data_IF_040797760390
#
_entry.id   IF_040797760390
#
_cell.length_a   1.000
_cell.length_b   1.000
_cell.length_c   1.000
_cell.angle_alpha   90.00
_cell.angle_beta   90.00
_cell.angle_gamma   90.00
#
_symmetry.space_group_name_H-M   'P 1'
#
loop_
_entity.id
_entity.type
_entity.pdbx_description
1 polymer ?
#
# COMPACT_ATOMS: atom_id res chain seq x y z
N UNK A 1 -63.06 -20.63 14.10
CA UNK A 1 -61.84 -20.63 13.32
C UNK A 1 -61.93 -18.85 13.26
N UNK A 2 -61.22 -18.10 13.50
CA UNK A 2 -60.95 -16.41 13.23
C UNK A 2 -60.07 -16.63 11.62
N UNK A 3 -60.64 -16.27 10.34
CA UNK A 3 -60.25 -15.91 9.31
C UNK A 3 -58.75 -14.75 9.57
N UNK A 4 -57.92 -15.15 9.28
CA UNK A 4 -56.53 -13.77 8.89
C UNK A 4 -56.89 -13.33 8.18
N UNK A 5 -57.45 -11.85 8.20
CA UNK A 5 -57.40 -10.61 7.44
C UNK A 5 -55.93 -10.67 6.74
N UNK A 6 -55.88 -10.92 5.95
CA UNK A 6 -54.66 -10.62 4.80
C UNK A 6 -55.05 -9.28 4.34
N UNK A 7 -54.09 -8.24 5.27
CA UNK A 7 -53.70 -6.87 4.48
C UNK A 7 -53.27 -6.87 3.49
N UNK A 8 -54.23 -6.78 2.01
CA UNK A 8 -53.48 -6.23 1.18
C UNK A 8 -52.57 -4.66 1.02
N UNK A 9 -51.26 -5.48 0.34
CA UNK A 9 -50.16 -3.58 0.41
C UNK A 9 -50.72 -2.97 -0.62
N UNK A 10 -51.52 -1.84 -0.26
CA UNK A 10 -51.92 -0.84 -1.25
C UNK A 10 -50.97 -0.43 -1.99
N UNK A 11 -50.14 -1.12 -2.81
CA UNK A 11 -49.00 -0.45 -3.53
C UNK A 11 -49.56 0.73 -4.83
N UNK A 12 -49.11 1.66 -4.53
CA UNK A 12 -49.23 2.60 -5.75
C UNK A 12 -47.95 2.43 -6.50
N UNK A 13 -48.06 1.79 -7.31
CA UNK A 13 -47.12 1.89 -9.08
C UNK A 13 -47.79 2.97 -9.91
N UNK A 14 -46.19 3.53 -10.25
CA UNK A 14 -46.27 4.68 -10.96
C UNK A 14 -47.32 3.88 -12.63
N UNK A 15 -48.05 4.41 -13.10
CA UNK A 15 -48.57 3.80 -14.24
C UNK A 15 -47.40 4.06 -15.15
N UNK A 16 -46.69 5.09 -15.55
CA UNK A 16 -45.69 4.60 -16.72
C UNK A 16 -44.89 4.16 -16.23
N UNK A 17 -44.03 3.38 -15.14
CA UNK A 17 -43.58 2.53 -15.01
C UNK A 17 -44.14 0.95 -15.42
N UNK A 18 -45.62 0.77 -14.89
CA UNK A 18 -46.53 -0.21 -15.38
C UNK A 18 -46.54 -1.20 -16.96
N UNK A 19 -46.55 0.41 -16.99
CA UNK A 19 -46.64 0.29 -19.10
C UNK A 19 -45.27 -0.28 -19.65
N UNK A 20 -43.68 0.19 -19.16
CA UNK A 20 -42.89 0.25 -19.31
C UNK A 20 -42.57 -1.79 -19.03
N UNK A 21 -42.48 -1.89 -17.87
CA UNK A 21 -42.65 -3.69 -17.12
C UNK A 21 -43.85 -4.44 -18.20
N UNK A 22 -45.16 -4.08 -18.38
CA UNK A 22 -45.73 -4.91 -19.29
C UNK A 22 -44.99 -4.88 -20.60
N UNK A 23 -44.59 -3.94 -21.27
CA UNK A 23 -44.28 -3.82 -22.25
C UNK A 23 -43.16 -4.88 -22.95
N UNK A 24 -42.01 -4.85 -21.60
CA UNK A 24 -40.95 -5.63 -21.56
C UNK A 24 -41.66 -7.05 -21.25
N UNK A 25 -42.60 -7.47 -20.74
CA UNK A 25 -43.06 -8.51 -20.40
C UNK A 25 -43.84 -9.03 -21.74
N UNK A 26 -44.40 -8.26 -22.52
CA UNK A 26 -45.12 -8.96 -23.55
C UNK A 26 -43.72 -8.88 -24.77
N UNK A 27 -42.61 -8.73 -24.57
CA UNK A 27 -41.57 -8.33 -25.99
C UNK A 27 -40.83 -9.55 -25.47
N UNK A 28 -40.77 -10.11 -24.14
CA UNK A 28 -40.52 -11.57 -23.46
C UNK A 28 -41.04 -12.83 -23.77
N UNK A 29 -42.35 -12.71 -24.12
CA UNK A 29 -42.95 -13.59 -24.18
C UNK A 29 -43.41 -13.89 -22.98
N UNK A 30 -43.64 -13.69 -21.81
CA UNK A 30 -44.15 -13.81 -20.46
C UNK A 30 -44.86 -12.76 -19.95
N UNK A 31 -45.61 -14.13 -18.94
CA UNK A 31 -46.96 -12.92 -18.02
C UNK A 31 -46.11 -12.27 -17.24
N UNK A 32 -46.96 -11.14 -17.01
CA UNK A 32 -46.46 -10.06 -16.31
C UNK A 32 -46.08 -9.93 -15.06
N UNK A 33 -46.63 -11.32 -14.29
CA UNK A 33 -45.86 -11.83 -12.78
C UNK A 33 -44.94 -12.59 -12.80
N UNK A 34 -44.46 -13.88 -13.87
CA UNK A 34 -43.69 -14.18 -14.66
C UNK A 34 -42.50 -13.12 -14.68
N UNK A 35 -42.37 -12.31 -15.19
CA UNK A 35 -41.60 -11.36 -16.05
C UNK A 35 -40.79 -10.95 -14.63
N UNK A 36 -41.39 -10.32 -13.69
CA UNK A 36 -41.62 -9.64 -12.26
C UNK A 36 -40.81 -10.10 -11.32
N UNK A 37 -41.00 -11.71 -11.56
CA UNK A 37 -40.67 -12.61 -10.57
C UNK A 37 -39.32 -12.49 -10.68
N UNK A 38 -38.70 -12.34 -12.16
CA UNK A 38 -37.56 -13.12 -12.50
C UNK A 38 -36.63 -12.38 -12.44
N UNK A 39 -37.43 -10.68 -12.83
CA UNK A 39 -36.69 -9.28 -12.64
C UNK A 39 -36.08 -9.67 -11.03
N UNK A 40 -36.92 -9.54 -10.40
CA UNK A 40 -36.49 -9.60 -8.90
C UNK A 40 -35.45 -10.59 -8.17
N UNK A 41 -35.84 -11.75 -8.64
CA UNK A 41 -34.94 -12.83 -8.49
C UNK A 41 -33.39 -12.97 -8.94
N UNK A 42 -33.35 -11.85 -10.19
CA UNK A 42 -31.90 -11.66 -11.15
C UNK A 42 -31.72 -10.95 -10.42
N UNK A 43 -31.61 -9.72 -9.85
CA UNK A 43 -31.70 -8.44 -9.56
C UNK A 43 -30.94 -8.62 -7.85
N UNK A 44 -31.61 -9.36 -7.40
CA UNK A 44 -31.16 -10.21 -5.91
C UNK A 44 -29.52 -10.85 -5.94
N UNK A 45 -29.23 -11.31 -7.16
CA UNK A 45 -27.94 -12.06 -7.55
C UNK A 45 -26.94 -11.17 -7.90
N UNK A 46 -27.42 -9.99 -8.93
CA UNK A 46 -26.60 -8.93 -9.48
C UNK A 46 -26.28 -8.13 -8.13
N UNK A 47 -26.90 -7.48 -7.75
CA UNK A 47 -26.85 -6.60 -6.64
C UNK A 47 -25.21 -6.80 -5.45
N UNK A 48 -24.41 -8.18 -5.94
CA UNK A 48 -23.57 -8.68 -4.99
C UNK A 48 -22.36 -8.59 -5.92
N UNK A 49 -22.38 -8.92 -7.08
CA UNK A 49 -21.49 -8.62 -8.36
C UNK A 49 -21.67 -7.20 -8.57
N UNK A 50 -22.35 -6.42 -8.29
CA UNK A 50 -21.99 -4.98 -9.01
C UNK A 50 -21.52 -4.20 -7.51
N UNK A 51 -21.37 -4.41 -6.68
CA UNK A 51 -20.99 -4.15 -5.16
C UNK A 51 -19.94 -4.08 -5.11
N UNK A 52 -19.29 -5.30 -5.67
CA UNK A 52 -17.71 -5.80 -6.07
C UNK A 52 -17.37 -5.11 -6.85
N UNK A 53 -17.49 -4.76 -8.26
CA UNK A 53 -17.11 -4.15 -9.40
C UNK A 53 -17.26 -3.10 -8.90
N UNK A 54 -18.31 -2.12 -8.01
CA UNK A 54 -18.53 -0.84 -7.53
C UNK A 54 -16.68 -0.90 -6.61
N UNK A 55 -16.66 -1.15 -5.64
CA UNK A 55 -15.58 -1.99 -4.96
C UNK A 55 -14.02 -1.51 -5.28
N UNK A 56 -13.99 -2.36 -6.82
CA UNK A 56 -13.26 -2.60 -7.53
C UNK A 56 -12.67 -1.34 -8.32
N UNK A 57 -13.66 -0.66 -8.99
CA UNK A 57 -13.51 0.74 -9.58
C UNK A 57 -13.37 2.11 -8.56
N UNK A 58 -13.52 1.69 -6.97
CA UNK A 58 -13.30 2.59 -6.26
C UNK A 58 -11.94 2.90 -5.72
N UNK A 59 -11.73 0.89 -5.34
CA UNK A 59 -10.24 1.27 -5.11
C UNK A 59 -9.24 1.27 -6.73
N UNK A 60 -9.38 1.10 -7.66
CA UNK A 60 -8.75 1.63 -9.34
C UNK A 60 -8.81 3.37 -8.30
N UNK A 61 -10.19 3.85 -8.77
CA UNK A 61 -10.01 5.47 -8.17
C UNK A 61 -9.38 5.53 -7.56
N UNK A 62 -8.87 5.67 -5.84
CA UNK A 62 -8.40 5.83 -4.63
C UNK A 62 -6.99 5.40 -5.07
N UNK A 63 -6.26 4.19 -5.98
CA UNK A 63 -5.07 4.44 -6.58
C UNK A 63 -4.84 5.31 -7.07
N UNK A 64 -6.10 5.65 -7.76
CA UNK A 64 -5.70 6.91 -8.73
C UNK A 64 -5.41 8.34 -8.48
N UNK A 65 -6.28 8.42 -7.19
CA UNK A 65 -5.87 9.89 -6.46
C UNK A 65 -4.77 9.81 -5.61
N UNK A 66 -4.29 8.98 -5.29
CA UNK A 66 -3.24 8.40 -3.75
C UNK A 66 -1.90 8.94 -4.96
N UNK A 67 -1.65 8.61 -6.41
CA UNK A 67 -1.03 8.50 -7.62
C UNK A 67 -1.03 10.40 -7.70
N UNK A 68 -2.35 10.76 -7.74
CA UNK A 68 -2.35 12.18 -8.41
C UNK A 68 -1.71 13.24 -7.05
N UNK A 69 -2.00 12.67 -5.42
CA UNK A 69 -1.66 13.87 -4.70
C UNK A 69 0.30 13.75 -5.02
N UNK A 70 0.11 12.44 -5.25
CA UNK A 70 1.70 12.31 -5.50
C UNK A 70 2.22 13.56 -6.62
N UNK A 71 1.24 14.38 -7.34
CA UNK A 71 1.76 14.89 -8.57
C UNK A 71 1.45 16.36 -7.83
N UNK A 72 1.03 16.81 -6.75
CA UNK A 72 1.29 18.17 -6.37
C UNK A 72 2.26 18.61 -5.59
N UNK A 73 3.41 18.67 -6.13
CA UNK A 73 4.31 19.37 -5.53
C UNK A 73 3.96 20.84 -5.49
N UNK A 74 4.58 21.63 -4.53
CA UNK A 74 4.60 23.04 -4.15
C UNK A 74 3.59 23.65 -3.55
N UNK A 75 3.05 23.40 -2.19
CA UNK A 75 3.07 24.28 -1.15
C UNK A 75 3.28 23.84 0.12
N UNK A 76 4.07 24.60 0.75
CA UNK A 76 4.84 24.66 2.45
C UNK A 76 3.66 24.61 3.41
N UNK A 77 3.57 23.47 4.23
CA UNK A 77 3.64 23.92 5.73
C UNK A 77 1.82 23.69 5.98
N UNK A 78 1.91 22.29 6.65
CA UNK A 78 1.16 22.31 7.31
C UNK A 78 -0.13 21.09 7.81
N UNK A 79 -0.44 20.41 7.82
CA UNK A 79 -0.97 18.95 8.18
C UNK A 79 -1.69 17.99 7.71
N UNK A 80 -0.45 17.25 6.93
CA UNK A 80 -1.36 15.35 7.59
C UNK A 80 -0.22 15.07 7.70
N UNK A 81 -0.50 13.98 8.78
CA UNK A 81 0.39 13.07 9.80
C UNK A 81 0.50 12.13 8.24
N UNK A 82 1.55 11.97 7.77
CA UNK A 82 1.27 11.36 6.75
C UNK A 82 2.39 10.08 7.23
N UNK A 83 2.04 8.70 6.75
CA UNK A 83 1.89 7.53 6.91
C UNK A 83 3.47 7.03 7.37
N UNK A 84 4.37 8.15 7.65
CA UNK A 84 5.63 7.25 7.99
C UNK A 84 6.17 7.20 9.16
N UNK A 85 6.99 5.79 9.31
CA UNK A 85 7.24 4.93 10.83
C UNK A 85 9.08 5.68 11.07
N UNK A 86 9.36 6.40 10.03
CA UNK A 86 10.30 6.69 10.57
C UNK A 86 10.66 8.39 10.13
N UNK A 87 10.85 8.70 11.30
CA UNK A 87 11.54 10.47 11.24
C UNK A 87 12.56 10.83 10.51
N UNK A 88 12.57 11.66 9.20
CA UNK A 88 13.24 12.43 8.42
C UNK A 88 15.16 12.22 9.24
N UNK A 89 15.01 13.32 10.18
CA UNK A 89 16.06 13.28 10.98
C UNK A 89 16.71 12.01 11.46
N UNK A 90 15.91 10.44 12.11
CA UNK A 90 16.31 9.68 11.97
C UNK A 90 16.95 9.06 11.21
N UNK A 91 16.39 8.67 10.08
CA UNK A 91 16.47 8.05 8.71
C UNK A 91 18.02 8.43 8.50
N UNK A 92 18.06 10.02 8.24
CA UNK A 92 19.45 10.94 8.01
C UNK A 92 20.56 10.34 9.03
N UNK A 93 20.36 10.41 10.33
CA UNK A 93 21.00 9.60 11.26
C UNK A 93 21.37 8.48 11.07
N UNK A 94 20.84 6.88 10.34
CA UNK A 94 20.51 6.15 10.19
C UNK A 94 21.62 5.73 8.83
N UNK A 95 21.32 6.54 7.77
CA UNK A 95 22.51 6.82 6.90
C UNK A 95 23.75 7.03 7.40
N UNK A 96 24.21 7.97 8.04
CA UNK A 96 25.44 8.27 8.44
C UNK A 96 25.88 7.04 9.02
N UNK A 97 25.49 6.27 10.15
CA UNK A 97 26.09 5.53 10.62
C UNK A 97 26.25 4.13 10.44
N UNK A 98 25.38 4.04 9.04
CA UNK A 98 25.50 3.01 8.04
C UNK A 98 26.84 2.67 7.00
N UNK A 99 27.15 4.41 6.89
CA UNK A 99 28.45 4.78 6.06
C UNK A 99 29.41 5.05 7.37
N UNK A 100 29.13 5.24 8.45
CA UNK A 100 30.80 5.44 8.72
C UNK A 100 31.22 3.76 9.42
N UNK A 101 29.81 2.79 9.78
CA UNK A 101 30.20 1.52 10.00
C UNK A 101 30.68 0.65 8.80
N UNK A 102 30.19 1.29 7.41
CA UNK A 102 31.06 0.48 6.20
C UNK A 102 32.41 1.19 5.94
N UNK A 103 32.80 2.19 6.16
CA UNK A 103 34.27 2.86 5.96
C UNK A 103 35.05 2.62 6.87
N UNK A 104 34.71 1.83 8.43
CA UNK A 104 35.30 1.37 9.47
C UNK A 104 35.48 0.55 9.03
N UNK A 105 34.66 -0.62 8.92
CA UNK A 105 35.24 -2.11 8.12
C UNK A 105 35.74 -2.37 6.70
N UNK A 106 36.08 -1.13 6.08
CA UNK A 106 36.75 -0.97 4.92
C UNK A 106 37.62 -0.99 5.13
N UNK A 107 38.34 -0.03 5.89
CA UNK A 107 39.75 0.36 6.73
C UNK A 107 40.17 -1.03 7.33
N UNK A 108 39.31 -1.25 8.25
CA UNK A 108 39.69 -2.47 8.56
C UNK A 108 40.33 -4.17 8.07
N UNK A 109 39.51 -4.24 6.83
CA UNK A 109 39.50 -5.33 5.92
C UNK A 109 40.49 -4.88 4.79
N UNK A 110 41.31 -3.76 4.65
CA UNK A 110 42.07 -2.82 3.95
C UNK A 110 41.71 -3.55 1.81
N UNK A 111 40.38 -3.03 2.19
CA UNK A 111 39.39 -2.95 0.82
C UNK A 111 39.82 -1.66 0.13
N UNK A 112 40.05 -1.86 -1.01
CA UNK A 112 39.41 -0.38 -1.70
C UNK A 112 38.01 -0.10 -1.45
N UNK A 113 37.49 1.25 -2.25
CA UNK A 113 36.19 1.15 -2.38
C UNK A 113 35.54 0.31 -3.19
N UNK A 114 36.04 -0.09 -4.26
CA UNK A 114 35.49 -0.77 -5.60
C UNK A 114 35.15 -2.27 -5.26
N UNK A 115 36.62 -2.60 -4.37
CA UNK A 115 36.68 -4.03 -3.90
C UNK A 115 35.50 -4.42 -2.61
N UNK A 116 35.39 -3.32 -1.98
CA UNK A 116 33.99 -3.29 -1.22
C UNK A 116 32.84 -3.43 -1.31
N UNK A 117 32.60 -2.54 -2.25
CA UNK A 117 31.41 -2.37 -2.75
C UNK A 117 30.85 -3.56 -3.81
N UNK A 118 32.09 -4.37 -4.46
CA UNK A 118 31.69 -5.59 -5.50
C UNK A 118 31.38 -6.92 -4.52
N UNK A 119 32.09 -6.93 -2.97
CA UNK A 119 31.83 -7.78 -1.87
C UNK A 119 30.60 -7.97 -1.17
N UNK A 120 30.05 -6.21 -1.35
CA UNK A 120 28.80 -5.85 -0.65
C UNK A 120 27.22 -6.11 -1.73
N UNK A 121 27.89 -5.83 -2.78
CA UNK A 121 26.89 -6.39 -3.93
C UNK A 121 26.51 -8.00 -4.05
N UNK A 122 27.82 -8.82 -3.95
CA UNK A 122 27.45 -10.40 -3.52
C UNK A 122 26.34 -10.64 -2.34
N UNK A 123 26.41 -10.11 -1.27
CA UNK A 123 25.70 -10.30 -0.53
C UNK A 123 24.62 -9.43 -0.62
N UNK A 124 24.15 -7.91 -0.91
CA UNK A 124 23.30 -7.74 -1.17
C UNK A 124 22.25 -8.15 -2.58
N UNK A 125 23.05 -9.64 -3.45
CA UNK A 125 22.35 -9.93 -4.09
C UNK A 125 21.14 -11.42 -3.17
N UNK A 126 21.78 -11.00 -2.45
CA UNK A 126 20.92 -12.34 -1.63
C UNK A 126 19.01 -11.44 -0.61
N UNK A 127 19.23 -10.59 -1.35
CA UNK A 127 18.20 -9.67 -0.36
C UNK A 127 17.31 -9.07 -1.31
N UNK A 128 16.11 -9.11 -1.01
CA UNK A 128 14.94 -7.95 -1.71
C UNK A 128 15.57 -6.54 -1.67
N UNK A 129 16.59 -5.91 -1.56
CA UNK A 129 16.90 -4.57 -1.87
C UNK A 129 17.32 -4.01 -3.08
N UNK A 130 17.43 -2.65 -2.75
CA UNK A 130 17.82 -1.92 -3.81
C UNK A 130 19.21 -1.51 -4.19
N UNK A 131 20.01 -2.30 -4.46
CA UNK A 131 21.53 -2.29 -4.38
C UNK A 131 22.22 -0.84 -5.15
N UNK A 132 21.20 0.30 -5.56
CA UNK A 132 21.66 1.47 -5.96
C UNK A 132 21.65 2.71 -5.15
N UNK A 133 20.28 2.11 -4.48
CA UNK A 133 20.10 3.48 -3.23
C UNK A 133 21.17 2.79 -2.09
N UNK A 134 21.50 1.84 -1.87
CA UNK A 134 22.48 1.21 -0.93
C UNK A 134 23.74 2.06 -1.28
N UNK A 135 24.21 1.57 -2.13
CA UNK A 135 25.54 2.00 -2.85
C UNK A 135 25.85 3.91 -2.80
N UNK A 136 24.51 4.62 -3.31
CA UNK A 136 24.52 5.81 -2.99
C UNK A 136 24.67 6.34 -1.93
N UNK A 137 23.79 5.74 -0.53
CA UNK A 137 24.15 5.93 0.23
C UNK A 137 25.22 5.79 1.14
N UNK A 138 26.01 4.82 1.15
CA UNK A 138 27.40 4.75 1.32
C UNK A 138 28.58 5.37 1.09
N UNK A 139 28.60 5.58 -0.63
CA UNK A 139 28.66 7.03 -1.12
C UNK A 139 28.33 7.95 -0.34
N UNK A 140 27.38 8.31 0.33
CA UNK A 140 27.08 9.68 0.79
C UNK A 140 26.15 10.76 -0.34
N UNK A 141 26.19 10.11 -0.97
CA UNK A 141 25.83 11.02 -2.47
C UNK A 141 23.99 10.88 -2.31
N UNK A 142 23.44 9.91 -1.68
CA UNK A 142 22.28 10.25 -1.43
C UNK A 142 21.87 10.15 0.18
N UNK A 143 20.80 11.22 0.73
CA UNK A 143 20.18 10.97 2.03
C UNK A 143 19.20 10.48 2.43
N UNK A 144 19.26 9.66 3.33
CA UNK A 144 18.01 8.92 3.14
C UNK A 144 16.70 9.50 4.14
N UNK A 145 15.92 9.33 3.45
CA UNK A 145 14.47 10.16 4.27
C UNK A 145 13.89 9.47 4.78
N UNK A 146 13.06 9.50 5.96
CA UNK A 146 12.07 8.59 6.47
C UNK A 146 10.99 8.00 5.60
N UNK A 147 10.89 8.56 4.65
CA UNK A 147 9.75 8.07 3.66
C UNK A 147 10.56 6.42 3.02
N UNK A 148 11.69 6.69 2.40
CA UNK A 148 11.94 5.52 2.14
C UNK A 148 12.28 4.59 2.94
N UNK A 149 12.66 4.53 4.07
CA UNK A 149 12.97 4.06 5.47
C UNK A 149 11.36 3.12 5.58
N UNK A 150 10.27 3.50 5.79
CA UNK A 150 9.05 2.98 5.97
C UNK A 150 8.90 2.47 4.79
N UNK A 151 8.79 3.26 3.50
CA UNK A 151 8.78 2.08 2.38
C UNK A 151 9.85 0.47 2.52
N UNK A 152 10.78 0.74 2.72
CA UNK A 152 11.78 -0.05 2.97
C UNK A 152 11.30 -1.23 4.13
N UNK A 153 10.78 -0.82 4.97
CA UNK A 153 10.37 -1.89 6.18
C UNK A 153 8.77 -1.82 5.83
N UNK A 154 8.10 -1.50 5.07
CA UNK A 154 6.52 -2.13 4.68
C UNK A 154 7.11 -2.97 3.98
N UNK A 155 7.28 -3.15 2.91
CA UNK A 155 8.07 -4.26 1.84
C UNK A 155 8.64 -5.39 2.54
N UNK A 156 9.01 -5.44 4.21
CA UNK A 156 10.23 -6.30 4.06
C UNK A 156 11.82 -5.84 4.03
N UNK A 157 11.81 -5.14 3.30
CA UNK A 157 13.26 -4.65 3.14
C UNK A 157 14.24 -4.07 3.69
N UNK A 158 14.43 -5.00 4.46
CA UNK A 158 15.62 -4.85 5.42
C UNK A 158 17.10 -4.83 5.06
N UNK A 159 17.46 -4.94 3.60
CA UNK A 159 18.57 -6.27 3.48
C UNK A 159 19.73 -5.61 3.34
N UNK A 160 19.83 -3.85 3.08
CA UNK A 160 20.86 -3.21 4.04
C UNK A 160 21.46 -3.45 4.98
N UNK A 161 20.98 -3.38 5.93
CA UNK A 161 21.21 -3.94 7.10
C UNK A 161 21.79 -5.25 7.26
N UNK A 162 20.77 -6.20 6.85
CA UNK A 162 21.10 -7.87 6.78
C UNK A 162 22.36 -7.78 6.07
N UNK A 163 22.83 -7.23 4.76
CA UNK A 163 24.18 -7.52 3.94
C UNK A 163 25.45 -6.91 4.55
N UNK A 164 25.03 -5.81 5.59
CA UNK A 164 26.38 -5.29 5.96
C UNK A 164 26.73 -6.29 7.42
N UNK A 165 25.66 -7.04 7.84
CA UNK A 165 25.84 -7.65 8.99
C UNK A 165 26.68 -8.99 8.24
N UNK A 166 26.05 -9.46 7.43
CA UNK A 166 26.26 -10.81 6.88
C UNK A 166 27.96 -9.85 6.04
N UNK A 167 28.41 -8.86 5.63
CA UNK A 167 29.35 -8.78 5.16
C UNK A 167 30.33 -8.30 6.48
N UNK A 168 29.82 -7.92 7.34
CA UNK A 168 31.04 -7.43 8.45
C UNK A 168 30.88 -8.72 9.24
N UNK A 169 30.47 -9.75 8.91
CA UNK A 169 30.48 -10.53 10.54
C UNK A 169 30.23 -10.38 11.92
N UNK A 170 29.61 -9.74 12.24
CA UNK A 170 29.56 -8.39 13.01
C UNK A 170 27.89 -8.27 13.27
N UNK A 171 27.21 -8.17 14.76
CA UNK A 171 25.87 -7.66 14.89
C UNK A 171 25.18 -6.32 14.93
N UNK A 172 26.51 -5.39 14.21
CA UNK A 172 26.27 -3.85 13.77
C UNK A 172 25.26 -3.22 14.81
N UNK A 173 25.39 -3.40 16.14
CA UNK A 173 24.66 -3.28 17.27
C UNK A 173 24.69 -1.31 17.37
N UNK A 174 25.47 -0.67 16.74
CA UNK A 174 24.77 1.08 16.62
C UNK A 174 23.95 1.13 15.42
N UNK A 175 24.11 0.08 14.24
CA UNK A 175 23.21 0.12 13.10
C UNK A 175 21.41 0.23 13.50
N UNK A 176 21.77 -0.92 14.46
CA UNK A 176 20.36 -1.35 14.87
C UNK A 176 19.46 -0.16 16.18
N UNK A 177 20.37 -0.23 17.04
CA UNK A 177 20.28 1.18 17.75
C UNK A 177 20.19 2.44 17.08
N UNK A 178 20.66 3.19 16.20
CA UNK A 178 19.84 4.00 14.90
C UNK A 178 18.95 3.55 14.05
N UNK A 179 17.80 2.56 13.89
CA UNK A 179 17.56 2.39 13.12
C UNK A 179 16.28 2.51 14.41
N UNK A 180 16.27 1.84 15.65
CA UNK A 180 15.29 1.99 16.37
C UNK A 180 15.36 3.32 16.85
N UNK A 181 16.26 4.13 16.85
CA UNK A 181 16.26 5.67 17.80
C UNK A 181 15.73 6.17 16.22
N UNK A 182 15.36 6.11 15.00
CA UNK A 182 14.63 6.54 13.89
C UNK A 182 12.92 6.40 13.69
N UNK A 183 12.63 5.43 14.63
CA UNK A 183 11.24 4.85 14.54
C UNK A 183 10.67 6.41 15.96
N UNK A 184 9.52 6.53 15.02
CA UNK A 184 8.89 7.33 15.73
C UNK A 184 7.37 6.65 16.55
N UNK A 185 7.87 6.44 17.46
CA UNK A 185 6.93 5.30 18.62
C UNK A 185 5.03 5.88 18.16
N UNK A 186 5.13 6.91 18.11
CA UNK A 186 3.94 7.99 18.07
C UNK A 186 3.17 7.00 16.95
N UNK A 187 4.05 6.36 15.62
CA UNK A 187 3.07 6.41 15.10
C UNK A 187 2.90 4.37 14.62
N UNK A 188 3.31 3.83 15.52
CA UNK A 188 2.92 2.61 15.77
C UNK A 188 1.77 1.75 16.17
N UNK A 189 0.68 2.39 16.20
CA UNK A 189 -0.76 1.95 16.20
C UNK A 189 -1.76 2.07 15.03
#
# INVERSE_FOLDING_TARGET
>A
MKSEDKSQLNIKIDPQLLLKVKAKAIKSGKTLTAFVSELLERSSIQATSDIDILEQRLLRIEKLLNLKDNFHSDKEENSTQSNTIFSDSGAKKYGEVAKELFDLYRIKKKLSMEDALAELSTCLGNYDSQPELVFELLLGNHVLTGLEMTDAYRNGSCGMRSALSDWTNSSLEPLNEAFLNAVEVKNLV
#
